data_IF_198421927735
#
_entry.id   IF_198421927735
#
_cell.length_a   1.000
_cell.length_b   1.000
_cell.length_c   1.000
_cell.angle_alpha   90.00
_cell.angle_beta   90.00
_cell.angle_gamma   90.00
#
_symmetry.space_group_name_H-M   'P 1'
#
loop_
_entity.id
_entity.type
_entity.pdbx_description
1 polymer ?
#
# COMPACT_ATOMS: atom_id res chain seq x y z
N UNK A 1 -31.37 18.75 -16.82
CA UNK A 1 -32.53 17.60 -16.05
C UNK A 1 -32.56 18.20 -14.77
N UNK A 2 -33.73 18.58 -14.14
CA UNK A 2 -33.79 19.35 -12.27
C UNK A 2 -33.49 18.05 -11.87
N UNK A 3 -32.18 18.23 -10.49
CA UNK A 3 -32.64 17.23 -9.88
C UNK A 3 -33.18 17.91 -8.48
N UNK A 4 -34.41 16.62 -8.40
CA UNK A 4 -35.44 16.65 -7.26
C UNK A 4 -34.46 16.84 -6.00
N UNK A 5 -35.44 17.75 -5.21
CA UNK A 5 -34.63 17.76 -3.75
C UNK A 5 -35.25 16.44 -3.11
N UNK A 6 -34.37 15.97 -2.26
CA UNK A 6 -34.51 15.13 -1.75
C UNK A 6 -35.33 14.78 -0.53
N UNK A 7 -35.93 14.06 -0.65
CA UNK A 7 -37.42 13.85 0.53
C UNK A 7 -36.48 13.91 2.30
N UNK A 8 -37.63 14.82 2.88
CA UNK A 8 -37.49 15.03 4.02
C UNK A 8 -37.06 13.56 4.78
N UNK A 9 -37.45 12.62 4.53
CA UNK A 9 -37.11 11.68 5.35
C UNK A 9 -35.97 10.68 4.63
N UNK A 10 -35.04 10.99 3.62
CA UNK A 10 -33.88 10.56 3.14
C UNK A 10 -32.90 11.24 3.74
N UNK A 11 -33.05 13.06 3.87
CA UNK A 11 -32.68 14.19 4.70
C UNK A 11 -32.10 13.51 6.09
N UNK A 12 -33.62 13.35 6.95
CA UNK A 12 -33.39 12.72 8.32
C UNK A 12 -32.56 11.46 8.42
N UNK A 13 -32.73 10.59 7.27
CA UNK A 13 -31.80 9.39 7.50
C UNK A 13 -30.13 9.43 6.99
N UNK A 14 -29.77 10.59 6.02
CA UNK A 14 -28.63 11.24 6.04
C UNK A 14 -28.08 11.89 7.51
N UNK A 15 -28.66 12.93 7.64
CA UNK A 15 -28.01 13.47 9.59
C UNK A 15 -27.56 11.68 10.42
N UNK A 16 -28.62 11.14 10.24
CA UNK A 16 -28.19 9.85 11.32
C UNK A 16 -27.12 9.26 11.19
N UNK A 17 -26.50 8.96 9.50
CA UNK A 17 -25.84 8.15 8.90
C UNK A 17 -24.11 9.11 9.32
N UNK A 18 -24.47 10.71 9.28
CA UNK A 18 -23.39 11.63 9.46
C UNK A 18 -22.80 11.51 10.80
N UNK A 19 -23.85 11.05 11.62
CA UNK A 19 -23.92 11.29 13.25
C UNK A 19 -22.92 10.11 13.66
N UNK A 20 -23.06 8.45 13.08
CA UNK A 20 -22.89 7.46 12.93
C UNK A 20 -21.18 7.53 12.60
N UNK A 21 -20.93 8.54 11.27
CA UNK A 21 -19.47 8.57 11.13
C UNK A 21 -18.30 9.29 11.78
N UNK A 22 -19.76 10.25 12.26
CA UNK A 22 -18.64 10.79 13.32
C UNK A 22 -18.31 10.43 14.44
N UNK A 23 -19.40 9.23 15.41
CA UNK A 23 -18.85 8.59 16.17
C UNK A 23 -17.68 7.45 16.30
N UNK A 24 -17.64 7.11 14.63
CA UNK A 24 -16.81 5.43 14.09
C UNK A 24 -15.64 6.87 14.00
N UNK A 25 -15.38 7.68 13.32
CA UNK A 25 -14.10 8.77 13.84
C UNK A 25 -13.75 8.93 14.85
N UNK A 26 -14.19 9.13 15.97
CA UNK A 26 -14.27 9.70 17.14
C UNK A 26 -13.72 8.23 18.14
N UNK A 27 -14.01 6.88 17.95
CA UNK A 27 -13.78 5.47 18.28
C UNK A 27 -12.37 5.27 17.71
N UNK A 28 -12.11 5.44 16.53
CA UNK A 28 -10.49 5.78 15.53
C UNK A 28 -9.61 6.69 16.00
N UNK A 29 -10.14 7.51 16.51
CA UNK A 29 -8.82 8.45 17.41
C UNK A 29 -9.09 8.12 18.33
N UNK A 30 -9.74 7.46 19.19
CA UNK A 30 -9.31 7.14 20.61
C UNK A 30 -8.27 5.81 20.60
N UNK A 31 -8.87 4.91 19.68
CA UNK A 31 -7.88 3.67 19.49
C UNK A 31 -6.39 3.77 19.20
N UNK A 32 -6.33 5.15 18.28
CA UNK A 32 -5.04 5.45 17.89
C UNK A 32 -4.51 6.55 18.88
N UNK A 33 -4.80 6.65 19.96
CA UNK A 33 -4.46 7.14 21.83
C UNK A 33 -3.93 5.95 21.88
N UNK A 34 -4.28 5.08 22.06
CA UNK A 34 -4.17 4.12 22.58
C UNK A 34 -3.07 3.37 21.90
N UNK A 35 -2.99 3.37 20.77
CA UNK A 35 -1.63 2.30 19.97
C UNK A 35 -0.33 3.94 19.95
N UNK A 36 -0.55 4.72 20.39
CA UNK A 36 0.46 5.48 20.92
C UNK A 36 0.91 5.24 22.64
N UNK A 37 0.19 5.02 23.18
CA UNK A 37 0.70 4.28 24.79
C UNK A 37 1.51 2.84 24.38
N UNK A 38 0.92 1.92 23.51
CA UNK A 38 1.65 0.30 23.53
C UNK A 38 2.61 0.91 22.42
N UNK A 39 2.80 1.90 21.73
CA UNK A 39 4.19 2.18 20.86
C UNK A 39 5.38 2.48 21.98
N UNK A 40 4.98 3.51 22.68
CA UNK A 40 5.89 4.14 23.76
C UNK A 40 6.17 2.71 24.76
N UNK A 41 5.44 2.06 25.43
CA UNK A 41 6.10 0.71 26.10
C UNK A 41 6.54 -0.31 25.48
N UNK A 42 6.38 -0.57 23.56
CA UNK A 42 7.27 -1.07 23.30
C UNK A 42 8.69 -0.70 22.82
N UNK A 43 8.70 1.02 23.03
CA UNK A 43 10.27 1.24 22.66
C UNK A 43 10.79 1.00 23.98
N UNK A 44 10.41 0.87 25.06
CA UNK A 44 11.39 0.09 26.43
C UNK A 44 11.32 -1.01 26.55
N UNK A 45 10.71 -2.27 25.41
CA UNK A 45 11.01 -3.25 25.58
C UNK A 45 11.45 -4.29 24.29
N UNK A 46 11.68 -5.19 24.27
CA UNK A 46 12.05 -6.52 23.48
C UNK A 46 10.83 -7.23 22.71
N UNK A 47 9.60 -6.53 23.01
CA UNK A 47 8.38 -6.73 22.54
C UNK A 47 8.58 -6.78 20.87
N UNK A 48 8.03 -7.56 19.75
CA UNK A 48 8.09 -6.86 18.53
C UNK A 48 7.14 -6.51 18.23
N UNK A 49 7.26 -5.17 17.71
CA UNK A 49 6.18 -4.24 17.10
C UNK A 49 5.35 -5.33 15.79
N UNK A 50 5.92 -6.07 14.99
CA UNK A 50 5.22 -6.97 14.03
C UNK A 50 4.93 -8.07 14.91
N UNK A 51 4.00 -8.71 15.30
CA UNK A 51 3.48 -10.48 16.19
C UNK A 51 2.27 -10.57 14.93
N UNK A 52 2.28 -11.75 14.46
CA UNK A 52 1.95 -12.37 13.28
C UNK A 52 0.83 -12.92 13.93
N UNK A 53 0.73 -13.47 14.75
CA UNK A 53 -0.26 -14.34 15.93
C UNK A 53 -1.06 -13.56 15.97
N UNK A 54 -0.97 -12.18 16.69
CA UNK A 54 -2.15 -11.08 17.52
C UNK A 54 -2.51 -10.05 16.16
N UNK A 55 -1.74 -10.36 14.64
CA UNK A 55 -3.20 -9.98 13.81
C UNK A 55 -3.88 -10.86 13.39
N UNK A 56 -3.16 -12.24 13.19
CA UNK A 56 -4.45 -13.12 12.80
C UNK A 56 -5.47 -13.68 13.54
N UNK A 57 -5.27 -13.21 15.30
CA UNK A 57 -6.18 -13.29 16.55
C UNK A 57 -6.99 -12.40 16.12
N UNK A 58 -6.61 -11.11 15.77
CA UNK A 58 -7.57 -9.66 15.82
C UNK A 58 -8.40 -10.02 14.48
N UNK A 59 -7.81 -10.37 13.18
CA UNK A 59 -8.61 -10.58 12.20
C UNK A 59 -9.75 -11.50 12.48
N UNK A 60 -9.51 -12.64 12.67
CA UNK A 60 -10.08 -13.69 13.03
C UNK A 60 -11.17 -13.52 14.29
N UNK A 61 -11.16 -13.00 15.26
CA UNK A 61 -11.93 -12.83 15.92
C UNK A 61 -12.96 -11.34 15.72
N UNK A 62 -12.15 -10.71 14.97
CA UNK A 62 -13.70 -9.31 14.03
C UNK A 62 -14.31 -10.20 13.15
N UNK A 63 -13.89 -10.86 12.32
CA UNK A 63 -14.83 -11.13 10.91
C UNK A 63 -16.05 -12.45 12.26
N UNK A 64 -15.68 -13.31 12.99
CA UNK A 64 -16.81 -13.64 13.88
C UNK A 64 -17.60 -13.00 14.46
N UNK A 65 -17.13 -11.79 15.00
CA UNK A 65 -18.20 -10.65 15.64
C UNK A 65 -19.10 -9.88 14.42
N UNK A 66 -18.35 -9.95 13.20
CA UNK A 66 -18.81 -9.43 12.42
C UNK A 66 -20.47 -9.85 11.44
N UNK A 67 -20.11 -11.57 11.49
CA UNK A 67 -20.99 -12.47 10.98
C UNK A 67 -22.23 -12.57 12.20
N UNK A 68 -21.98 -12.30 13.49
CA UNK A 68 -22.84 -12.55 14.74
C UNK A 68 -23.58 -10.65 14.78
N UNK A 69 -22.76 -9.93 14.02
CA UNK A 69 -23.62 -8.52 13.82
C UNK A 69 -24.32 -8.46 12.91
N UNK A 70 -24.50 -9.27 12.03
CA UNK A 70 -25.00 -9.33 10.30
C UNK A 70 -24.02 -8.30 9.38
N UNK A 71 -22.77 -8.27 9.96
CA UNK A 71 -21.84 -7.32 8.44
C UNK A 71 -21.05 -8.46 7.83
N UNK A 72 -20.66 -8.08 6.55
CA UNK A 72 -20.37 -9.04 6.01
C UNK A 72 -18.82 -9.16 6.44
N UNK A 73 -18.00 -10.59 6.80
CA UNK A 73 -17.05 -10.90 7.21
C UNK A 73 -15.93 -10.13 6.27
N UNK A 74 -15.35 -9.93 4.97
CA UNK A 74 -14.55 -9.97 3.88
C UNK A 74 -14.71 -8.30 4.65
N UNK A 75 -15.68 -7.75 4.60
CA UNK A 75 -15.44 -6.50 4.60
C UNK A 75 -15.20 -5.72 5.81
N UNK A 76 -15.56 -6.51 7.24
CA UNK A 76 -14.88 -6.07 8.36
C UNK A 76 -13.58 -6.32 8.16
N UNK A 77 -12.84 -7.52 7.57
CA UNK A 77 -11.51 -7.81 7.42
C UNK A 77 -11.26 -6.78 7.17
N UNK A 78 -11.12 -6.10 5.73
CA UNK A 78 -11.00 -4.76 5.05
C UNK A 78 -10.51 -3.80 5.79
N UNK A 79 -11.74 -3.29 6.62
CA UNK A 79 -11.49 -2.19 7.85
C UNK A 79 -10.25 -2.40 8.51
N UNK A 80 -10.58 -3.65 8.98
CA UNK A 80 -9.15 -4.14 10.38
C UNK A 80 -7.84 -3.99 9.76
N UNK A 81 -7.63 -4.75 8.84
CA UNK A 81 -6.54 -4.52 8.07
C UNK A 81 -5.58 -3.18 7.76
N UNK A 82 -7.06 -1.88 6.96
CA UNK A 82 -6.31 -0.51 7.51
C UNK A 82 -6.21 -0.15 8.49
N UNK A 83 -7.08 -0.49 9.57
CA UNK A 83 -6.62 -0.05 10.60
C UNK A 83 -5.60 -0.64 11.17
N UNK A 84 -4.94 -1.87 11.55
CA UNK A 84 -3.97 -2.58 11.63
C UNK A 84 -2.86 -1.46 11.44
N UNK A 85 -3.04 -1.71 9.86
CA UNK A 85 -1.53 -1.09 9.04
C UNK A 85 -1.41 0.38 9.41
N UNK A 86 -1.91 1.27 10.10
CA UNK A 86 -2.15 2.62 10.54
C UNK A 86 -1.40 2.51 11.98
N UNK A 87 -2.03 1.05 12.66
CA UNK A 87 -1.67 0.99 14.04
C UNK A 87 0.19 0.97 13.96
N UNK A 88 0.64 -0.01 13.11
CA UNK A 88 1.82 -0.66 12.95
C UNK A 88 2.89 0.68 12.57
N UNK A 89 1.99 1.53 11.22
CA UNK A 89 3.01 2.61 11.34
C UNK A 89 3.05 3.40 12.20
N UNK A 90 1.92 3.77 13.32
CA UNK A 90 2.31 4.62 14.91
C UNK A 90 3.48 3.48 15.62
N UNK A 91 3.61 2.92 15.88
CA UNK A 91 4.27 1.74 16.31
C UNK A 91 5.88 1.75 16.32
N UNK A 92 5.97 1.63 14.67
CA UNK A 92 7.68 2.10 13.51
C UNK A 92 7.80 3.11 13.82
N UNK A 93 6.81 4.44 13.74
CA UNK A 93 7.69 5.48 13.66
C UNK A 93 8.21 5.71 14.97
N UNK A 94 7.66 5.62 16.13
CA UNK A 94 8.28 5.80 17.32
C UNK A 94 9.64 5.25 17.81
N UNK A 95 10.25 4.08 17.04
CA UNK A 95 11.27 2.93 16.99
C UNK A 95 12.04 3.45 15.75
N UNK A 96 13.34 3.99 16.43
CA UNK A 96 14.40 3.93 15.35
C UNK A 96 14.61 2.94 14.52
N UNK A 97 14.96 2.58 13.27
CA UNK A 97 15.29 1.60 12.54
C UNK A 97 16.04 0.66 12.64
N UNK A 98 16.72 0.81 13.23
CA UNK A 98 18.34 0.55 13.74
C UNK A 98 18.13 -1.05 14.79
N UNK A 99 16.97 -1.93 14.79
CA UNK A 99 16.81 -3.39 14.98
C UNK A 99 17.34 -4.10 14.12
N UNK A 100 18.00 -5.01 14.28
CA UNK A 100 18.25 -6.26 13.30
C UNK A 100 17.05 -7.30 13.36
N UNK A 101 16.53 -7.52 12.02
CA UNK A 101 15.32 -8.31 11.61
C UNK A 101 15.27 -9.37 13.04
N UNK A 102 13.82 -9.55 13.07
CA UNK A 102 13.71 -10.18 13.74
C UNK A 102 13.95 -11.75 13.00
N UNK A 103 14.52 -12.61 14.22
CA UNK A 103 15.26 -14.60 13.70
C UNK A 103 13.79 -14.84 13.11
N UNK A 104 13.72 -14.84 11.81
CA UNK A 104 12.14 -15.27 11.19
C UNK A 104 12.12 -17.23 11.72
N UNK A 105 10.99 -17.43 12.31
CA UNK A 105 10.72 -18.74 12.11
C UNK A 105 10.77 -19.66 11.17
N UNK A 106 10.38 -20.65 11.01
CA UNK A 106 10.67 -21.43 9.94
C UNK A 106 10.02 -21.00 8.46
N UNK A 107 10.20 -22.23 7.28
CA UNK A 107 9.72 -21.60 6.26
C UNK A 107 8.43 -21.64 5.75
N UNK A 108 7.13 -21.93 6.52
CA UNK A 108 5.99 -21.83 6.89
C UNK A 108 5.42 -20.82 8.08
N UNK A 109 6.31 -19.95 8.43
CA UNK A 109 6.01 -18.77 9.65
C UNK A 109 6.63 -17.72 8.74
N UNK A 110 7.66 -17.99 7.63
CA UNK A 110 8.48 -17.02 6.25
C UNK A 110 6.73 -16.96 5.48
N UNK A 111 6.04 -17.62 5.14
CA UNK A 111 4.83 -17.38 3.95
C UNK A 111 3.80 -16.70 4.66
N UNK A 112 3.47 -16.99 6.29
CA UNK A 112 2.17 -16.34 6.77
C UNK A 112 3.15 -14.73 7.33
N UNK A 113 3.93 -14.10 6.95
CA UNK A 113 4.42 -13.27 7.36
C UNK A 113 4.72 -12.32 6.42
N UNK A 114 4.24 -12.39 5.57
CA UNK A 114 4.03 -11.50 4.06
C UNK A 114 2.52 -11.47 4.07
N UNK A 115 1.36 -12.36 4.33
CA UNK A 115 0.51 -12.15 4.69
C UNK A 115 0.11 -11.16 5.92
N UNK A 116 0.76 -11.45 6.71
CA UNK A 116 1.01 -10.84 7.83
C UNK A 116 0.81 -8.79 7.44
N UNK A 117 2.04 -8.46 7.20
CA UNK A 117 2.61 -7.11 6.51
C UNK A 117 2.30 -7.15 5.41
N UNK A 118 1.69 -7.78 4.32
CA UNK A 118 0.83 -6.87 3.54
C UNK A 118 -0.63 -6.03 4.10
N UNK A 119 -0.65 -5.22 3.17
CA UNK A 119 -1.84 -4.41 3.39
C UNK A 119 -3.27 -4.04 2.28
N UNK A 120 -2.24 -4.05 1.01
CA UNK A 120 -3.18 -3.45 -0.34
C UNK A 120 -2.73 -3.24 -1.43
N UNK A 121 -2.46 -3.50 -2.55
CA UNK A 121 -1.96 -2.87 -4.03
C UNK A 121 -2.54 -1.28 -3.40
N UNK A 122 -1.10 -0.58 -3.67
CA UNK A 122 -0.45 0.62 -3.39
C UNK A 122 -0.81 1.52 -4.70
N UNK A 123 -0.19 0.87 -6.06
CA UNK A 123 -0.27 1.43 -7.18
C UNK A 123 0.27 0.36 -7.97
N UNK A 124 -0.04 0.52 -9.50
CA UNK A 124 0.55 -0.43 -10.74
C UNK A 124 1.33 0.62 -11.44
N UNK A 125 2.09 0.12 -11.75
CA UNK A 125 3.11 0.95 -12.61
C UNK A 125 2.92 0.05 -14.30
N UNK A 126 2.40 0.71 -15.29
CA UNK A 126 2.62 0.36 -16.65
C UNK A 126 3.34 1.33 -17.50
N UNK A 127 4.16 0.92 -18.17
CA UNK A 127 5.44 1.17 -18.60
C UNK A 127 4.44 1.14 -20.66
N UNK A 128 4.74 2.18 -21.29
CA UNK A 128 4.07 3.14 -22.02
C UNK A 128 5.04 3.73 -23.24
N UNK A 129 4.18 3.56 -24.47
CA UNK A 129 5.82 3.80 -25.36
C UNK A 129 4.87 5.25 -25.60
N UNK A 130 3.82 5.85 -25.76
CA UNK A 130 3.06 7.01 -25.95
C UNK A 130 2.36 7.09 -24.28
N UNK A 131 3.01 8.19 -23.61
CA UNK A 131 2.42 8.83 -22.49
C UNK A 131 1.75 9.61 -22.11
N UNK A 132 1.68 10.20 -23.28
CA UNK A 132 0.24 11.64 -23.74
C UNK A 132 -0.43 10.91 -24.29
N UNK A 133 -0.82 9.69 -25.42
CA UNK A 133 -1.87 9.48 -25.70
C UNK A 133 -2.11 7.93 -24.50
N UNK A 134 -1.74 7.75 -23.50
CA UNK A 134 -2.26 6.77 -22.36
C UNK A 134 -2.57 7.69 -21.80
N UNK A 135 -2.53 8.53 -21.26
CA UNK A 135 -3.04 9.56 -20.13
C UNK A 135 -4.48 10.29 -20.57
N UNK A 136 -3.92 10.38 -21.78
CA UNK A 136 -5.73 11.17 -22.38
C UNK A 136 -6.54 9.64 -22.61
N UNK A 137 -6.33 8.45 -22.95
CA UNK A 137 -7.19 7.76 -23.18
C UNK A 137 -7.84 7.49 -21.41
N UNK A 138 -6.94 7.23 -20.56
CA UNK A 138 -7.40 6.84 -19.10
C UNK A 138 -8.07 8.26 -18.50
N UNK A 139 -8.01 9.30 -18.86
CA UNK A 139 -8.28 10.04 -18.09
C UNK A 139 -9.99 10.61 -19.06
N UNK A 140 -10.07 10.70 -20.43
CA UNK A 140 -11.58 11.26 -20.70
C UNK A 140 -12.03 9.79 -21.16
N UNK A 141 -11.56 8.99 -21.36
CA UNK A 141 -11.95 7.41 -21.48
C UNK A 141 -12.83 6.62 -20.77
N UNK A 142 -11.76 6.30 -19.42
CA UNK A 142 -12.08 5.90 -18.11
C UNK A 142 -12.60 6.95 -16.88
N UNK A 143 -12.32 7.96 -17.39
CA UNK A 143 -12.88 9.32 -15.89
C UNK A 143 -11.66 8.91 -14.91
N UNK A 144 -10.59 9.11 -15.02
CA UNK A 144 -9.18 8.83 -13.70
C UNK A 144 -8.87 10.44 -13.53
N UNK A 145 -8.48 10.92 -13.07
CA UNK A 145 -8.12 11.83 -12.59
C UNK A 145 -6.13 12.24 -12.61
N UNK A 146 -5.95 13.25 -13.24
CA UNK A 146 -4.34 13.27 -13.30
C UNK A 146 -4.07 14.02 -11.52
N UNK A 147 -2.85 13.08 -10.85
CA UNK A 147 -2.67 12.75 -9.67
C UNK A 147 -1.40 14.49 -10.17
N UNK A 148 -1.62 15.03 -8.80
CA UNK A 148 -0.50 15.97 -8.77
C UNK A 148 0.87 15.63 -8.21
N UNK A 149 1.52 15.36 -9.26
CA UNK A 149 3.14 15.24 -9.43
C UNK A 149 3.78 15.74 -7.80
N UNK A 150 4.00 15.08 -7.44
CA UNK A 150 4.96 15.29 -6.27
C UNK A 150 6.45 16.08 -6.93
N UNK A 151 6.51 15.67 -7.29
CA UNK A 151 7.86 16.02 -8.66
C UNK A 151 7.51 15.81 -10.12
N UNK A 152 7.64 16.81 -10.98
CA UNK A 152 7.19 16.89 -12.18
C UNK A 152 8.85 15.90 -12.75
N UNK A 153 8.66 14.51 -12.93
CA UNK A 153 9.40 13.60 -13.40
C UNK A 153 9.23 13.41 -14.97
N UNK A 154 9.90 13.69 -15.50
CA UNK A 154 9.30 13.84 -17.39
C UNK A 154 9.28 12.42 -17.12
N UNK A 155 8.30 12.09 -18.64
CA UNK A 155 8.02 10.63 -18.66
C UNK A 155 7.34 9.83 -17.82
N UNK A 156 7.30 10.50 -16.79
CA UNK A 156 5.93 9.75 -15.72
C UNK A 156 4.45 11.01 -15.47
N UNK A 157 3.75 9.90 -15.50
CA UNK A 157 2.31 10.72 -15.08
C UNK A 157 1.71 9.61 -13.78
N UNK A 158 0.86 10.19 -13.06
CA UNK A 158 0.30 9.64 -12.39
C UNK A 158 -1.44 9.71 -12.44
N UNK A 159 -2.29 8.44 -12.25
CA UNK A 159 -3.60 9.15 -12.43
C UNK A 159 -4.40 7.96 -11.49
N UNK A 160 -5.40 8.34 -10.92
CA UNK A 160 -6.33 7.95 -9.92
C UNK A 160 -7.95 7.83 -10.15
N UNK A 161 -8.01 6.69 -9.80
CA UNK A 161 -9.59 6.86 -9.27
C UNK A 161 -10.14 6.24 -8.07
N UNK A 162 -10.98 6.87 -7.36
CA UNK A 162 -10.99 6.08 -6.65
C UNK A 162 -10.00 5.61 -5.56
N UNK A 163 -9.69 4.59 -4.65
CA UNK A 163 -8.58 4.09 -4.18
C UNK A 163 -7.54 3.75 -5.24
N UNK A 164 -7.60 3.96 -6.56
CA UNK A 164 -6.92 2.71 -7.37
C UNK A 164 -5.86 4.49 -8.13
N UNK A 165 -4.53 3.81 -7.85
CA UNK A 165 -3.27 4.35 -8.57
C UNK A 165 -2.50 3.88 -9.77
N UNK A 166 -2.70 4.39 -10.72
CA UNK A 166 -1.74 4.25 -11.90
C UNK A 166 -0.69 5.07 -12.27
N UNK A 167 0.53 4.63 -12.41
CA UNK A 167 1.75 5.39 -12.83
C UNK A 167 2.22 5.07 -14.04
N UNK A 168 2.20 5.79 -14.89
CA UNK A 168 2.56 5.34 -16.49
C UNK A 168 3.75 6.26 -16.75
N UNK A 169 4.66 5.59 -17.76
CA UNK A 169 6.20 5.32 -17.17
C UNK A 169 6.25 5.35 -18.83
N UNK A 170 6.75 6.81 -19.62
CA UNK A 170 7.18 6.43 -20.97
C UNK A 170 8.57 6.58 -21.09
N UNK A 171 8.79 6.94 -22.54
CA UNK A 171 10.61 6.26 -22.88
C UNK A 171 11.26 7.38 -22.31
N UNK A 172 10.69 8.78 -22.44
CA UNK A 172 11.46 9.83 -21.60
C UNK A 172 11.74 9.91 -20.66
N UNK A 173 11.00 9.14 -19.31
CA UNK A 173 11.85 9.35 -18.44
C UNK A 173 13.17 8.66 -17.65
N UNK A 174 13.87 7.86 -19.08
CA UNK A 174 15.12 7.13 -18.81
C UNK A 174 15.73 6.21 -20.16
N UNK A 175 16.84 6.08 -20.05
CA UNK A 175 17.15 4.52 -21.04
C UNK A 175 17.29 3.45 -20.79
N UNK A 176 16.92 3.42 -19.26
CA UNK A 176 16.29 1.94 -19.04
C UNK A 176 14.88 1.79 -19.60
N UNK A 177 14.08 2.59 -19.12
CA UNK A 177 12.79 2.71 -19.37
C UNK A 177 12.54 2.30 -20.98
N UNK A 178 13.20 2.88 -21.60
CA UNK A 178 13.83 3.01 -23.30
C UNK A 178 14.08 1.08 -23.40
N UNK A 179 15.00 0.97 -23.30
CA UNK A 179 15.34 -0.07 -23.84
C UNK A 179 14.06 -1.42 -22.87
N UNK A 180 13.77 -1.44 -21.97
CA UNK A 180 12.44 -2.10 -21.19
C UNK A 180 11.23 -2.07 -22.20
N UNK A 181 10.96 -1.35 -22.90
CA UNK A 181 9.65 -1.07 -23.56
C UNK A 181 10.17 -1.54 -25.21
N UNK A 182 11.65 -1.05 -25.55
CA UNK A 182 11.83 -1.68 -26.90
C UNK A 182 11.72 -3.32 -27.07
N UNK A 183 12.39 -4.12 -25.74
CA UNK A 183 11.78 -5.16 -25.67
C UNK A 183 10.93 -5.78 -25.31
N UNK A 184 10.07 -5.43 -24.83
CA UNK A 184 8.60 -6.01 -23.99
C UNK A 184 7.55 -5.37 -24.39
N UNK A 185 7.15 -4.20 -25.02
CA UNK A 185 6.42 -3.41 -25.20
C UNK A 185 5.80 -2.53 -24.12
N UNK A 186 4.61 -2.04 -24.25
CA UNK A 186 3.37 -1.43 -23.52
C UNK A 186 3.11 -2.53 -22.70
N UNK A 187 2.70 -2.27 -20.88
CA UNK A 187 2.32 -3.14 -20.46
C UNK A 187 2.30 -2.97 -18.81
N UNK A 188 1.90 -4.05 -17.80
CA UNK A 188 2.22 -3.91 -16.96
C UNK A 188 3.59 -4.29 -16.46
N UNK A 189 4.03 -3.01 -15.43
CA UNK A 189 5.62 -3.38 -15.67
C UNK A 189 5.92 -3.98 -13.77
N UNK A 190 5.28 -3.12 -12.95
CA UNK A 190 5.33 -4.15 -11.82
C UNK A 190 3.81 -4.21 -10.85
N UNK A 191 3.48 -4.62 -10.04
CA UNK A 191 2.58 -3.93 -9.16
C UNK A 191 3.18 -3.88 -7.69
N UNK A 192 2.60 -2.98 -7.40
CA UNK A 192 3.38 -2.22 -5.95
C UNK A 192 2.28 -2.68 -4.75
N UNK A 193 3.04 -4.00 -3.86
CA UNK A 193 2.58 -4.19 -2.87
C UNK A 193 2.91 -2.72 -1.61
N UNK A 194 1.92 -2.94 -0.68
CA UNK A 194 2.00 -1.67 0.28
C UNK A 194 1.90 -2.90 1.83
N UNK A 195 3.48 -2.77 2.11
CA UNK A 195 3.72 -3.49 3.53
C UNK A 195 4.32 -2.89 4.45
N UNK A 196 4.19 -3.19 5.91
CA UNK A 196 4.16 -2.68 7.42
C UNK A 196 5.54 -1.83 7.47
N UNK A 197 6.52 -2.77 7.12
CA UNK A 197 7.87 -2.78 7.14
C UNK A 197 8.50 -3.53 6.24
N UNK A 198 9.53 -2.52 5.48
CA UNK A 198 9.91 -2.97 4.03
C UNK A 198 11.34 -3.90 4.65
N UNK A 199 11.97 -3.94 5.71
CA UNK A 199 13.18 -4.56 5.95
C UNK A 199 12.38 -6.07 6.60
N UNK A 200 11.74 -5.83 7.06
CA UNK A 200 10.73 -6.95 7.49
C UNK A 200 10.39 -7.95 6.51
N UNK A 201 9.96 -7.41 5.48
CA UNK A 201 9.56 -8.17 4.35
C UNK A 201 10.20 -8.47 3.39
N UNK A 202 11.70 -7.37 3.38
CA UNK A 202 12.48 -8.27 2.63
C UNK A 202 13.41 -9.30 2.98
N UNK A 203 13.76 -8.95 4.09
CA UNK A 203 14.20 -10.35 4.86
C UNK A 203 13.62 -11.40 5.22
N UNK A 204 12.52 -11.49 5.06
CA UNK A 204 11.30 -12.57 4.92
C UNK A 204 11.31 -13.48 4.16
N UNK A 205 11.16 -12.35 2.89
CA UNK A 205 11.19 -13.03 1.39
C UNK A 205 12.98 -13.85 0.67
N UNK A 206 13.57 -12.80 1.11
CA UNK A 206 15.31 -13.29 1.12
C UNK A 206 15.59 -14.39 1.52
N UNK A 207 15.40 -14.99 2.82
CA UNK A 207 15.44 -15.97 3.66
C UNK A 207 14.14 -16.98 3.16
N UNK A 208 13.14 -16.74 2.37
CA UNK A 208 12.23 -18.12 1.69
C UNK A 208 13.15 -18.30 0.62
N UNK A 209 13.86 -17.03 -0.41
CA UNK A 209 14.89 -17.74 -1.24
C UNK A 209 14.75 -17.08 -2.57
N UNK A 210 13.66 -15.57 -2.50
CA UNK A 210 13.64 -14.89 -3.04
C UNK A 210 14.80 -13.77 -3.95
N UNK A 211 14.99 -13.76 -5.33
CA UNK A 211 15.76 -12.57 -5.47
C UNK A 211 15.84 -11.17 -5.21
N UNK A 212 15.72 -10.49 -5.09
CA UNK A 212 15.12 -9.18 -4.49
C UNK A 212 16.32 -8.19 -4.78
N UNK A 213 15.96 -6.77 -5.00
CA UNK A 213 16.86 -5.50 -5.26
C UNK A 213 17.15 -5.70 -3.86
N UNK A 214 18.25 -4.21 -3.57
CA UNK A 214 18.29 -3.27 -2.77
C UNK A 214 17.32 -2.98 -2.40
N UNK A 215 16.82 -2.06 -0.67
CA UNK A 215 16.12 -1.33 -0.21
C UNK A 215 16.42 0.00 -0.91
N UNK A 216 15.90 0.62 -1.27
CA UNK A 216 15.87 2.16 -1.90
C UNK A 216 14.96 2.99 -1.14
N UNK A 217 15.57 3.85 -0.70
CA UNK A 217 14.76 5.40 0.18
C UNK A 217 14.72 6.32 -0.32
N UNK A 218 13.48 6.71 -0.84
CA UNK A 218 13.16 8.30 -1.42
C UNK A 218 13.32 9.50 -0.37
N UNK A 219 13.31 10.57 -0.51
CA UNK A 219 13.38 11.72 -0.12
C UNK A 219 12.12 11.69 0.94
N UNK A 220 11.01 11.45 1.05
CA UNK A 220 10.21 11.43 1.74
C UNK A 220 10.62 9.86 2.83
N UNK A 221 11.35 9.30 3.14
CA UNK A 221 11.53 7.82 3.71
C UNK A 221 10.83 6.75 2.89
N UNK A 222 10.45 7.01 2.07
CA UNK A 222 9.52 5.83 1.79
C UNK A 222 11.02 4.89 1.08
N UNK A 223 10.35 3.49 2.21
CA UNK A 223 11.42 2.42 1.51
C UNK A 223 10.65 1.27 0.63
N UNK A 224 11.61 0.97 -0.59
CA UNK A 224 10.90 0.32 -1.65
C UNK A 224 11.77 -0.42 -2.11
N UNK A 225 11.51 -2.16 -2.42
CA UNK A 225 12.14 -3.33 -2.86
C UNK A 225 11.15 -3.78 -4.14
N UNK A 226 11.94 -4.35 -4.36
CA UNK A 226 11.46 -5.36 -6.02
C UNK A 226 11.87 -6.42 -6.07
N UNK A 227 11.02 -7.87 -6.14
CA UNK A 227 11.61 -8.77 -7.25
C UNK A 227 12.28 -9.34 -8.44
N UNK A 228 12.93 -9.67 -8.91
CA UNK A 228 13.12 -10.24 -10.22
C UNK A 228 11.74 -10.29 -10.92
N UNK A 229 11.85 -10.10 -12.23
CA UNK A 229 10.65 -10.17 -13.14
C UNK A 229 10.22 -11.62 -13.41
N UNK A 230 9.30 -12.32 -12.91
CA UNK A 230 9.05 -13.79 -12.60
C UNK A 230 8.62 -14.17 -14.01
N UNK A 231 9.34 -15.22 -14.43
CA UNK A 231 9.37 -15.51 -15.83
C UNK A 231 7.85 -16.28 -16.24
N UNK A 232 7.04 -17.18 -15.52
CA UNK A 232 5.88 -17.64 -14.81
C UNK A 232 4.91 -16.31 -15.33
N UNK A 233 4.16 -15.35 -14.31
CA UNK A 233 3.69 -14.82 -14.48
C UNK A 233 3.64 -13.61 -15.70
N UNK A 234 5.29 -13.23 -16.09
CA UNK A 234 5.81 -11.82 -16.47
C UNK A 234 5.50 -11.12 -15.51
N UNK A 235 5.33 -10.79 -14.58
CA UNK A 235 5.01 -9.60 -13.27
C UNK A 235 6.36 -9.23 -12.38
N UNK A 236 6.72 -8.85 -12.32
CA UNK A 236 7.62 -7.59 -11.23
C UNK A 236 6.39 -7.58 -9.98
N UNK A 237 6.58 -7.73 -8.77
CA UNK A 237 6.50 -7.38 -7.50
C UNK A 237 7.14 -5.80 -7.14
N UNK A 238 6.92 -5.09 -6.36
CA UNK A 238 6.87 -4.14 -6.05
C UNK A 238 6.61 -4.16 -3.92
N UNK A 239 7.78 -3.77 -3.11
CA UNK A 239 6.94 -3.93 -1.66
C UNK A 239 7.03 -2.59 -1.43
N UNK A 240 6.51 -1.39 -0.84
CA UNK A 240 6.79 -0.28 -0.35
C UNK A 240 6.27 -0.05 0.96
N UNK A 241 6.79 0.25 1.93
CA UNK A 241 6.49 0.63 3.19
C UNK A 241 6.41 2.50 3.35
N UNK A 242 5.38 2.65 3.95
CA UNK A 242 5.09 4.15 3.70
C UNK A 242 5.47 4.76 5.13
N UNK A 243 6.37 6.15 5.35
CA UNK A 243 6.31 6.46 6.34
C UNK A 243 5.89 7.67 6.14
N UNK A 244 4.77 8.03 7.02
CA UNK A 244 4.47 9.88 7.01
C UNK A 244 3.31 9.54 6.34
N UNK A 245 3.13 10.76 4.80
CA UNK A 245 1.74 10.60 4.77
C UNK A 245 1.71 9.59 3.34
N UNK A 246 0.70 8.71 3.26
CA UNK A 246 0.28 8.34 2.39
C UNK A 246 -0.08 8.47 1.11
N UNK A 247 0.04 10.14 0.47
CA UNK A 247 0.42 10.63 -0.81
C UNK A 247 1.12 10.58 -1.24
N UNK A 248 1.30 10.07 -2.50
CA UNK A 248 2.36 10.68 -3.57
C UNK A 248 2.67 9.24 -4.32
N UNK A 249 3.74 9.16 -5.56
CA UNK A 249 4.50 7.70 -6.04
C UNK A 249 6.16 8.60 -5.57
N UNK A 250 6.80 7.57 -5.13
CA UNK A 250 7.85 7.89 -5.49
C UNK A 250 9.15 7.45 -6.47
N UNK A 251 8.79 8.57 -7.44
CA UNK A 251 9.11 8.33 -9.10
C UNK A 251 10.45 7.93 -9.20
N UNK A 252 11.35 8.70 -8.46
CA UNK A 252 12.85 8.07 -8.19
C UNK A 252 13.12 6.26 -7.96
N UNK A 253 12.04 5.37 -7.10
CA UNK A 253 12.06 4.60 -6.78
C UNK A 253 11.39 3.68 -7.97
N UNK A 254 10.29 4.33 -8.72
CA UNK A 254 10.30 3.22 -9.27
C UNK A 254 11.26 3.62 -10.72
N UNK A 255 11.55 4.26 -11.16
CA UNK A 255 12.95 4.45 -12.04
C UNK A 255 13.81 3.23 -11.64
N UNK A 256 14.42 2.95 -10.32
CA UNK A 256 15.37 2.04 -9.92
C UNK A 256 14.66 0.40 -10.25
N UNK A 257 13.26 0.45 -10.10
CA UNK A 257 12.56 -1.17 -10.99
C UNK A 257 13.01 -1.62 -11.94
N UNK A 258 13.23 -0.41 -12.95
CA UNK A 258 13.65 -0.99 -14.50
C UNK A 258 14.90 -1.59 -14.48
N UNK A 259 15.90 -0.98 -13.69
CA UNK A 259 17.31 -1.79 -13.78
C UNK A 259 17.15 -2.71 -12.64
N UNK A 260 16.39 -3.70 -12.43
CA UNK A 260 16.31 -5.40 -11.80
C UNK A 260 15.21 -5.56 -12.77
N UNK A 261 15.08 -4.98 -13.61
CA UNK A 261 13.46 -6.49 -14.63
C UNK A 261 14.33 -7.03 -15.38
#
# INVERSE_FOLDING_TARGET
>A
MSSADPSPELLALRQRIDALDQQLLNVLAERINICHEVARIKEHSDTPIIQPERVRNVVTTRRQYAIDQGIDPDFAEDIMRVVLSETHRIEIAGRRADGPPEKTASPEGLRSAIDTVSSRIDHVVIAVTDLAQATVSLTQQFGFHTGTPAHKSPGIATVTAGGVTLVLVGPEAGPDVATYLAEHGSGVHHVAIEVLNAGYAHATLQAAGSHLSPIVVDEHGHEQFFTVRDSGSGVQLGFIARTGHRVGVATQNILESFKTA
#
